data_IF_869297897191
#
_entry.id   IF_869297897191
#
_cell.length_a   1.000
_cell.length_b   1.000
_cell.length_c   1.000
_cell.angle_alpha   90.00
_cell.angle_beta   90.00
_cell.angle_gamma   90.00
#
_symmetry.space_group_name_H-M   'P 1'
#
loop_
_entity.id
_entity.type
_entity.pdbx_description
1 polymer ?
#
# COMPACT_ATOMS: atom_id res chain seq x y z
N UNK A 1 -17.05 13.43 14.55
CA UNK A 1 -16.54 13.02 13.10
C UNK A 1 -15.49 11.77 12.99
N UNK A 2 -15.70 10.95 11.89
CA UNK A 2 -14.31 9.96 11.78
C UNK A 2 -13.17 10.64 10.95
N UNK A 3 -12.14 9.83 11.42
CA UNK A 3 -10.97 10.71 10.45
C UNK A 3 -11.21 9.20 9.36
N UNK A 4 -10.74 10.02 8.47
CA UNK A 4 -10.43 9.21 6.83
C UNK A 4 -9.27 8.78 6.92
N UNK A 5 -9.03 7.37 6.63
CA UNK A 5 -7.95 6.88 6.08
C UNK A 5 -7.32 6.48 4.63
N UNK A 6 -6.38 6.75 4.26
CA UNK A 6 -5.99 6.50 2.73
C UNK A 6 -4.89 5.53 2.78
N UNK A 7 -5.15 4.67 2.18
CA UNK A 7 -3.77 3.98 1.96
C UNK A 7 -3.40 3.45 0.52
N UNK A 8 -2.13 3.79 0.32
CA UNK A 8 -1.31 3.35 -0.85
C UNK A 8 -0.62 2.37 -0.60
N UNK A 9 -0.58 1.53 -2.01
CA UNK A 9 -0.05 0.39 -2.09
C UNK A 9 1.02 0.43 -2.94
N UNK A 10 2.40 1.07 -3.11
CA UNK A 10 3.52 1.45 -3.96
C UNK A 10 3.91 -0.13 -4.41
N UNK A 11 3.80 -0.44 -5.81
CA UNK A 11 4.67 -1.61 -5.91
C UNK A 11 5.38 -1.45 -7.07
N UNK A 12 6.59 -2.42 -7.98
CA UNK A 12 7.13 -2.06 -9.02
C UNK A 12 7.33 -3.66 -9.23
N UNK A 13 6.09 -3.65 -10.28
CA UNK A 13 5.98 -5.62 -10.88
C UNK A 13 6.86 -5.71 -12.07
N UNK A 14 7.75 -4.58 -12.41
CA UNK A 14 8.63 -4.72 -13.90
C UNK A 14 9.81 -4.93 -13.44
N UNK A 15 10.30 -5.11 -12.30
CA UNK A 15 11.53 -5.68 -11.65
C UNK A 15 11.12 -7.45 -12.06
N UNK A 16 10.28 -7.85 -12.09
CA UNK A 16 9.90 -9.45 -12.34
C UNK A 16 10.06 -10.00 -13.67
N UNK A 17 9.55 -9.35 -14.37
CA UNK A 17 9.48 -9.14 -16.01
C UNK A 17 10.46 -10.07 -16.43
N UNK A 18 11.46 -10.34 -16.05
CA UNK A 18 12.25 -11.20 -16.66
C UNK A 18 12.92 -12.52 -15.96
N UNK A 19 12.48 -12.73 -14.71
CA UNK A 19 12.21 -14.52 -14.18
C UNK A 19 10.60 -14.59 -14.12
N UNK A 20 10.45 -16.11 -14.88
CA UNK A 20 9.35 -16.62 -14.91
C UNK A 20 9.03 -17.27 -13.69
N UNK A 21 9.60 -17.58 -12.47
CA UNK A 21 9.26 -17.74 -11.28
C UNK A 21 8.59 -16.50 -10.51
N UNK A 22 8.74 -15.71 -11.03
CA UNK A 22 8.54 -14.52 -9.71
C UNK A 22 7.46 -13.96 -11.01
N UNK A 23 6.72 -14.08 -11.86
CA UNK A 23 5.54 -13.24 -12.74
C UNK A 23 4.36 -13.29 -11.97
N UNK A 24 4.42 -14.50 -10.97
CA UNK A 24 3.20 -14.42 -10.28
C UNK A 24 3.33 -13.36 -8.68
N UNK A 25 4.16 -13.30 -8.93
CA UNK A 25 4.36 -11.97 -7.17
C UNK A 25 3.84 -10.75 -7.84
N UNK A 26 3.49 -10.19 -8.85
CA UNK A 26 3.06 -8.84 -9.22
C UNK A 26 1.57 -8.90 -9.24
N UNK A 27 0.86 -10.08 -9.81
CA UNK A 27 -0.62 -10.53 -9.45
C UNK A 27 -1.08 -10.53 -8.11
N UNK A 28 -0.03 -11.28 -7.67
CA UNK A 28 -0.50 -11.56 -5.90
C UNK A 28 -0.94 -10.46 -5.17
N UNK A 29 -0.14 -9.66 -5.55
CA UNK A 29 0.10 -7.99 -4.78
C UNK A 29 -1.04 -6.98 -4.86
N UNK A 30 -1.20 -7.24 -6.69
CA UNK A 30 -2.05 -6.58 -6.99
C UNK A 30 -3.69 -7.06 -6.25
N UNK A 31 -4.25 -8.64 -6.39
CA UNK A 31 -4.90 -9.31 -6.00
C UNK A 31 -5.33 -9.00 -4.61
N UNK A 32 -3.97 -9.02 -3.29
CA UNK A 32 -4.04 -8.68 -2.03
C UNK A 32 -4.54 -7.24 -1.85
N UNK A 33 -4.02 -6.28 -2.85
CA UNK A 33 -4.72 -5.17 -2.72
C UNK A 33 -5.99 -4.86 -2.50
N UNK A 34 -6.53 -5.57 -3.78
CA UNK A 34 -8.08 -5.73 -4.32
C UNK A 34 -8.69 -6.07 -3.23
N UNK A 35 -8.18 -7.57 -2.40
CA UNK A 35 -8.80 -7.81 -1.00
C UNK A 35 -9.00 -7.12 -0.17
N UNK A 36 -7.62 -6.59 0.30
CA UNK A 36 -7.80 -5.50 1.25
C UNK A 36 -8.74 -4.33 1.14
N UNK A 37 -8.92 -3.86 -0.17
CA UNK A 37 -9.91 -2.86 -0.81
C UNK A 37 -11.16 -3.38 -0.39
N UNK A 38 -11.51 -4.36 -0.28
CA UNK A 38 -12.92 -4.82 -0.07
C UNK A 38 -12.89 -5.17 0.83
N UNK A 39 -12.32 -5.23 2.07
CA UNK A 39 -12.09 -5.71 3.53
C UNK A 39 -12.94 -4.30 3.90
N UNK A 40 -11.84 -3.57 3.36
CA UNK A 40 -12.08 -2.33 4.52
C UNK A 40 -13.13 -1.47 3.93
N UNK A 41 -13.49 -1.45 2.24
CA UNK A 41 -14.65 -1.11 2.20
C UNK A 41 -16.29 -1.69 2.80
N UNK A 42 -16.01 -3.28 3.18
CA UNK A 42 -17.06 -3.86 3.97
C UNK A 42 -16.74 -3.49 5.70
N UNK A 43 -15.55 -3.20 6.05
CA UNK A 43 -15.64 -2.96 7.78
C UNK A 43 -15.65 -1.45 8.04
N UNK A 44 -15.71 -0.81 6.94
CA UNK A 44 -15.06 0.54 6.91
C UNK A 44 -15.67 1.58 5.61
N UNK A 45 -17.36 1.60 5.57
CA UNK A 45 -17.55 2.38 4.53
C UNK A 45 -17.25 3.85 4.35
N UNK A 46 -17.09 4.25 3.26
CA UNK A 46 -16.24 5.43 2.97
C UNK A 46 -15.93 6.10 4.08
N UNK A 47 -15.12 5.38 4.96
CA UNK A 47 -14.33 5.72 6.20
C UNK A 47 -12.27 5.97 5.61
N UNK A 48 -12.38 4.46 4.73
CA UNK A 48 -10.86 3.87 4.56
C UNK A 48 -11.07 4.00 2.93
N UNK A 49 -9.83 4.28 2.20
CA UNK A 49 -9.66 4.27 0.74
C UNK A 49 -8.36 3.59 0.56
N UNK A 50 -8.27 2.54 -0.15
CA UNK A 50 -7.13 2.06 -0.83
C UNK A 50 -6.91 2.00 -2.27
N UNK A 51 -5.88 2.55 -2.44
CA UNK A 51 -4.82 2.93 -4.22
C UNK A 51 -3.89 1.43 -4.22
N UNK A 52 -4.08 1.08 -5.43
CA UNK A 52 -2.74 0.54 -5.80
C UNK A 52 -1.97 1.03 -6.81
N UNK A 53 -1.09 1.49 -6.55
CA UNK A 53 -0.23 2.31 -7.37
C UNK A 53 1.41 1.34 -7.94
N UNK A 54 1.30 1.37 -9.48
CA UNK A 54 2.46 0.66 -10.10
C UNK A 54 3.33 1.59 -10.16
N UNK A 55 4.26 1.94 -9.82
CA UNK A 55 5.38 2.26 -9.98
C UNK A 55 6.36 2.91 -11.39
N UNK A 56 6.20 1.55 -11.58
CA UNK A 56 6.45 1.44 -13.22
C UNK A 56 5.98 2.13 -14.65
N UNK A 57 4.74 2.40 -14.10
CA UNK A 57 3.51 2.81 -15.04
C UNK A 57 3.18 4.18 -14.81
N UNK A 58 3.65 4.34 -13.90
CA UNK A 58 3.54 6.08 -13.57
C UNK A 58 4.49 7.12 -14.10
N UNK A 59 3.86 7.59 -14.64
CA UNK A 59 4.52 8.72 -16.00
C UNK A 59 5.07 10.04 -15.08
N UNK A 60 4.10 10.47 -13.85
CA UNK A 60 4.56 11.35 -13.34
C UNK A 60 5.54 11.26 -11.93
N UNK A 61 6.27 9.95 -11.98
CA UNK A 61 7.24 9.83 -11.20
C UNK A 61 6.94 10.40 -9.86
N UNK A 62 5.69 9.75 -9.42
CA UNK A 62 5.35 10.15 -7.88
C UNK A 62 6.62 9.55 -6.59
N UNK A 63 6.32 9.86 -6.16
CA UNK A 63 7.02 9.41 -4.63
C UNK A 63 8.77 9.07 -4.77
N UNK A 64 8.73 10.21 -5.35
CA UNK A 64 10.66 10.62 -5.57
C UNK A 64 11.20 10.14 -4.31
N UNK A 65 11.03 10.29 -3.09
CA UNK A 65 12.07 9.79 -2.05
C UNK A 65 11.74 8.10 -1.99
N UNK A 66 10.74 7.47 -1.89
CA UNK A 66 10.33 6.12 -2.12
C UNK A 66 10.87 5.60 -3.55
N UNK A 67 10.97 6.26 -4.42
CA UNK A 67 11.66 5.19 -5.57
C UNK A 67 13.20 5.49 -4.76
N UNK A 68 13.55 6.27 -4.77
CA UNK A 68 15.55 6.32 -4.59
C UNK A 68 15.58 5.93 -3.42
N UNK A 69 14.70 4.96 -2.36
CA UNK A 69 14.92 3.95 -1.06
C UNK A 69 15.33 2.44 -1.70
N UNK A 70 13.61 2.14 -2.65
CA UNK A 70 13.84 0.96 -3.13
C UNK A 70 15.02 1.09 -4.42
N UNK A 71 15.56 1.79 -5.04
CA UNK A 71 16.64 1.93 -6.13
C UNK A 71 17.77 1.88 -4.91
N UNK A 72 17.79 1.92 -3.87
CA UNK A 72 19.14 1.76 -3.02
C UNK A 72 19.07 0.45 -2.32
N UNK A 73 17.87 -0.17 -2.84
CA UNK A 73 17.69 -1.49 -1.52
C UNK A 73 17.78 -1.21 -0.09
N UNK A 74 17.08 0.14 0.08
CA UNK A 74 16.99 -0.10 1.80
C UNK A 74 15.72 -0.05 2.26
N UNK A 75 14.98 -0.54 1.01
CA UNK A 75 13.23 -0.94 1.28
C UNK A 75 12.73 -2.02 0.29
N UNK A 76 11.54 -2.65 0.28
CA UNK A 76 11.37 -3.27 -0.79
C UNK A 76 9.65 -2.97 -1.50
N UNK A 77 9.62 -3.44 -2.31
CA UNK A 77 8.00 -3.40 -2.95
C UNK A 77 7.89 -4.49 -2.16
N UNK A 78 6.14 -4.45 -2.36
CA UNK A 78 5.32 -3.57 -1.74
C UNK A 78 5.70 -1.97 -0.65
N UNK A 79 5.08 -1.23 -0.69
CA UNK A 79 5.46 -0.12 0.15
C UNK A 79 4.20 0.50 0.76
N UNK A 80 3.78 0.47 2.01
CA UNK A 80 2.33 0.65 2.42
C UNK A 80 1.94 2.19 2.74
N UNK A 81 2.01 2.79 2.17
CA UNK A 81 1.70 4.38 2.63
C UNK A 81 0.27 4.71 3.31
N UNK A 82 0.12 5.07 4.33
CA UNK A 82 -1.20 4.89 5.21
C UNK A 82 -1.05 7.01 5.40
N UNK A 83 -1.92 7.36 4.98
CA UNK A 83 -2.27 8.97 5.23
C UNK A 83 -0.78 9.85 4.95
N UNK A 84 -0.03 9.34 3.81
CA UNK A 84 1.27 9.70 3.57
C UNK A 84 2.42 9.73 4.42
N UNK A 85 2.34 8.78 5.26
CA UNK A 85 3.06 8.11 5.79
C UNK A 85 3.68 6.63 5.75
N UNK A 86 4.88 6.22 5.00
CA UNK A 86 5.15 5.17 5.07
C UNK A 86 5.05 3.81 6.25
N UNK A 87 4.43 3.42 6.34
CA UNK A 87 4.16 2.61 7.30
C UNK A 87 5.27 1.01 7.49
N UNK A 88 5.08 0.80 6.00
CA UNK A 88 5.41 -1.05 6.03
C UNK A 88 6.21 -0.90 4.82
N UNK A 89 6.84 -2.53 4.48
CA UNK A 89 7.57 -2.44 2.75
C UNK A 89 7.50 -4.14 2.89
N UNK A 90 7.70 -4.42 1.63
CA UNK A 90 8.29 -6.06 1.97
C UNK A 90 6.39 -6.54 1.96
N UNK A 91 5.25 -6.51 1.99
CA UNK A 91 4.49 -7.19 1.71
C UNK A 91 3.16 -6.05 1.63
N UNK A 92 1.83 -7.03 2.17
CA UNK A 92 1.17 -6.45 2.46
C UNK A 92 0.05 -7.58 3.31
N UNK A 93 0.60 -6.98 4.77
CA UNK A 93 0.10 -7.59 5.72
C UNK A 93 -0.81 -7.04 6.32
N UNK A 94 -2.04 -7.54 6.08
CA UNK A 94 -3.71 -6.96 5.98
C UNK A 94 -3.62 -6.52 7.92
N UNK A 95 -3.62 -7.69 8.53
CA UNK A 95 -3.63 -7.79 9.75
C UNK A 95 -3.15 -6.27 10.36
N UNK A 96 -1.64 -6.03 10.22
CA UNK A 96 -1.02 -4.98 10.81
C UNK A 96 -1.76 -3.41 10.27
N UNK A 97 -1.77 -3.77 8.57
CA UNK A 97 -2.50 -2.41 8.53
C UNK A 97 -4.02 -2.53 8.83
N UNK A 98 -4.76 -3.33 9.37
CA UNK A 98 -6.05 -3.10 10.19
C UNK A 98 -6.06 -2.49 10.80
N UNK A 99 -5.02 -3.03 11.90
CA UNK A 99 -4.56 -2.05 13.51
C UNK A 99 -4.29 -1.17 13.20
N UNK A 100 -3.18 -0.42 12.25
CA UNK A 100 -2.73 0.89 12.21
C UNK A 100 -3.88 1.90 11.77
N UNK A 101 -4.88 1.17 11.17
CA UNK A 101 -6.28 2.00 10.16
C UNK A 101 -6.94 1.84 11.74
N UNK A 102 -7.73 0.59 12.50
CA UNK A 102 -8.14 0.92 13.61
C UNK A 102 -7.38 2.08 14.48
N UNK A 103 -6.44 2.20 14.52
CA UNK A 103 -5.61 2.95 15.54
C UNK A 103 -5.78 4.53 15.09
N UNK A 104 -5.89 5.05 13.82
CA UNK A 104 -6.36 5.86 13.60
C UNK A 104 -7.76 6.63 13.64
N UNK A 105 -8.92 5.83 13.11
CA UNK A 105 -9.64 5.95 13.44
C UNK A 105 -10.40 6.03 14.87
N UNK A 106 -10.21 5.17 15.79
CA UNK A 106 -10.54 5.59 17.20
C UNK A 106 -9.40 6.75 17.72
N UNK A 107 -8.69 6.98 16.94
CA UNK A 107 -7.70 8.40 17.82
C UNK A 107 -8.87 9.39 17.97
N UNK A 108 -9.63 9.31 16.67
CA UNK A 108 -10.71 10.58 16.61
C UNK A 108 -9.88 11.83 16.78
N UNK A 109 -11.24 12.65 16.93
CA UNK A 109 -11.37 13.87 17.26
C UNK A 109 -10.46 14.68 18.73
N UNK A 110 -11.14 13.58 19.47
CA UNK A 110 -10.93 14.29 20.97
C UNK A 110 -9.34 14.41 21.98
N UNK A 111 -8.42 14.24 21.06
CA UNK A 111 -6.82 14.29 20.87
C UNK A 111 -6.79 15.80 20.70
#
# INVERSE_FOLDING_TARGET
MLNRVHIQILDNPIHWATDAEKFSEPVQNRMLAEELKTDMDYNYPSVVSVEYIDLFSDEEESFPEIRDLLEQGLISAPVIIINGVPKMHGGIPSTLIKTEVEKIISAGPLH
#
